data_IF_809220037144
#
_entry.id   IF_809220037144
#
_cell.length_a   1.000
_cell.length_b   1.000
_cell.length_c   1.000
_cell.angle_alpha   90.00
_cell.angle_beta   90.00
_cell.angle_gamma   90.00
#
_symmetry.space_group_name_H-M   'P 1'
#
loop_
_entity.id
_entity.type
_entity.pdbx_description
1 polymer ?
#
# COMPACT_ATOMS: atom_id res chain seq x y z
N UNK A 1 10.33 17.20 20.43
CA UNK A 1 10.50 16.13 19.99
C UNK A 1 11.83 16.22 19.25
N UNK A 2 11.39 16.84 17.57
CA UNK A 2 12.22 17.20 16.63
C UNK A 2 13.45 17.95 17.13
N UNK A 3 13.60 18.76 18.25
CA UNK A 3 15.01 19.46 18.89
C UNK A 3 15.52 17.98 19.78
N UNK A 4 15.21 17.01 20.50
CA UNK A 4 15.42 15.99 20.99
C UNK A 4 16.78 15.05 19.70
N UNK A 5 15.80 14.86 18.37
CA UNK A 5 16.12 14.33 17.63
C UNK A 5 17.55 14.56 16.84
N UNK A 6 17.07 15.86 16.73
CA UNK A 6 18.65 16.91 16.78
C UNK A 6 20.05 16.77 17.53
N UNK A 7 19.44 16.85 18.85
CA UNK A 7 20.70 16.41 19.88
C UNK A 7 21.24 15.20 20.21
N UNK A 8 20.16 14.01 19.68
CA UNK A 8 20.33 12.88 20.20
C UNK A 8 19.76 12.24 18.58
N UNK A 9 20.93 11.92 17.89
CA UNK A 9 20.64 11.21 16.41
C UNK A 9 20.45 10.07 16.65
N UNK A 10 19.49 9.19 16.09
CA UNK A 10 19.37 8.28 15.98
C UNK A 10 20.27 7.28 14.77
N UNK A 11 20.98 5.58 14.53
CA UNK A 11 21.38 5.35 13.77
C UNK A 11 20.67 5.67 12.47
N UNK A 12 21.31 5.61 11.37
CA UNK A 12 20.74 5.95 9.97
C UNK A 12 21.66 5.07 8.93
N UNK A 13 21.73 4.38 8.11
CA UNK A 13 22.55 3.25 7.25
C UNK A 13 23.02 4.34 6.22
N UNK A 14 23.77 3.95 6.17
CA UNK A 14 24.37 4.52 4.93
C UNK A 14 24.04 3.79 3.21
N UNK A 15 23.78 4.88 2.37
CA UNK A 15 23.74 4.78 0.78
C UNK A 15 24.44 4.88 0.54
N UNK A 16 24.94 3.72 -0.69
CA UNK A 16 25.62 3.56 -2.01
C UNK A 16 25.24 4.00 -2.94
N UNK A 17 25.84 5.37 -3.73
CA UNK A 17 25.13 5.40 -4.67
C UNK A 17 25.26 3.99 -5.76
N UNK A 18 25.92 2.95 -5.80
CA UNK A 18 25.51 1.77 -6.26
C UNK A 18 25.32 0.53 -5.97
N UNK A 19 23.84 1.23 -4.98
CA UNK A 19 23.03 -0.08 -4.68
C UNK A 19 22.23 -0.66 -5.39
N UNK A 20 21.47 -1.66 -5.37
CA UNK A 20 21.26 -2.44 -6.53
C UNK A 20 19.89 -2.30 -5.73
N UNK A 21 19.61 -1.70 -4.84
CA UNK A 21 18.06 -1.52 -4.19
C UNK A 21 17.18 -0.94 -4.59
N UNK A 22 15.67 -1.37 -5.31
CA UNK A 22 14.64 -0.80 -5.80
C UNK A 22 13.59 -0.74 -5.64
N UNK A 23 12.14 -0.47 -6.04
CA UNK A 23 10.97 -1.16 -5.87
C UNK A 23 10.66 -1.81 -7.27
N UNK A 24 9.99 -2.88 -7.38
CA UNK A 24 9.81 -3.72 -8.12
C UNK A 24 8.19 -3.51 -8.08
N UNK A 25 6.95 -2.65 -9.50
CA UNK A 25 5.95 -2.60 -9.38
C UNK A 25 5.25 -2.85 -10.35
N UNK A 26 3.90 -3.30 -10.53
CA UNK A 26 3.38 -4.01 -11.81
C UNK A 26 3.22 -2.60 -12.66
N UNK A 27 3.40 -2.63 -14.07
CA UNK A 27 3.19 -1.63 -15.03
C UNK A 27 1.99 -1.53 -15.66
N UNK A 28 0.80 -2.90 -15.75
CA UNK A 28 -0.12 -2.89 -16.28
C UNK A 28 -0.88 -3.88 -15.45
N UNK A 29 -2.41 -3.76 -15.09
CA UNK A 29 -3.09 -5.03 -15.27
C UNK A 29 -3.55 -4.87 -13.06
N UNK A 30 -2.52 -3.97 -12.52
CA UNK A 30 -2.75 -3.65 -11.13
C UNK A 30 -4.28 -2.76 -11.18
N UNK A 31 -4.55 -2.09 -9.96
CA UNK A 31 -5.85 -1.61 -9.66
C UNK A 31 -5.30 0.15 -10.22
N UNK A 32 -4.10 0.52 -10.29
CA UNK A 32 -3.85 2.38 -10.82
C UNK A 32 -4.51 1.83 -12.49
N UNK A 33 -3.33 0.81 -13.34
CA UNK A 33 -4.18 1.05 -14.89
C UNK A 33 -5.33 0.66 -15.43
N UNK A 34 -6.09 0.29 -14.48
CA UNK A 34 -7.81 -0.22 -14.51
C UNK A 34 -8.39 0.51 -13.76
N UNK A 35 -8.26 1.77 -13.01
CA UNK A 35 -9.10 2.60 -12.18
C UNK A 35 -10.23 3.22 -13.18
N UNK A 36 -11.44 3.45 -12.70
CA UNK A 36 -12.46 4.96 -13.05
C UNK A 36 -13.00 4.97 -12.05
N UNK A 37 -13.12 6.50 -12.38
CA UNK A 37 -13.73 7.07 -11.19
C UNK A 37 -14.89 8.22 -11.84
N UNK A 38 -15.76 8.84 -10.86
CA UNK A 38 -17.01 9.53 -10.72
C UNK A 38 -17.13 10.16 -9.69
N UNK A 39 -17.51 11.63 -9.54
CA UNK A 39 -18.12 12.17 -8.90
C UNK A 39 -19.79 12.53 -9.58
N UNK A 40 -20.65 12.38 -8.26
CA UNK A 40 -22.15 11.98 -8.08
C UNK A 40 -22.63 13.25 -8.37
N UNK A 41 -23.71 13.16 -9.27
CA UNK A 41 -24.33 15.01 -9.20
C UNK A 41 -25.41 14.33 -8.59
N UNK A 42 -26.35 13.78 -7.89
CA UNK A 42 -27.39 13.31 -6.75
C UNK A 42 -26.82 12.46 -6.25
N UNK A 43 -27.88 12.17 -5.30
CA UNK A 43 -28.22 11.20 -4.44
C UNK A 43 -28.26 9.45 -4.99
N UNK A 44 -27.52 8.58 -4.81
CA UNK A 44 -27.80 7.40 -5.63
C UNK A 44 -27.88 6.21 -4.53
N UNK A 45 -28.73 5.29 -4.84
CA UNK A 45 -28.52 3.88 -4.48
C UNK A 45 -28.12 2.87 -5.62
N UNK A 46 -26.65 2.48 -5.24
CA UNK A 46 -26.14 1.24 -6.60
C UNK A 46 -25.98 -0.20 -5.77
N UNK A 47 -26.07 -1.15 -6.76
CA UNK A 47 -25.67 -2.29 -6.52
C UNK A 47 -24.43 -2.50 -6.92
N UNK A 48 -23.15 -3.74 -6.47
CA UNK A 48 -22.50 -4.11 -7.81
C UNK A 48 -22.88 -5.33 -8.18
N UNK A 49 -22.65 -6.08 -9.30
CA UNK A 49 -23.00 -6.91 -10.12
C UNK A 49 -21.83 -7.37 -11.03
N UNK A 50 -22.35 -8.81 -11.36
CA UNK A 50 -21.05 -9.63 -12.09
C UNK A 50 -22.33 -10.14 -13.50
N UNK A 51 -22.18 -9.93 -14.38
CA UNK A 51 -22.63 -10.54 -15.41
C UNK A 51 -21.57 -11.37 -16.23
N UNK A 52 -21.89 -12.84 -16.04
CA UNK A 52 -20.92 -13.73 -16.25
C UNK A 52 -20.88 -14.28 -17.87
N UNK A 53 -20.33 -14.73 -18.60
CA UNK A 53 -20.46 -14.98 -19.82
C UNK A 53 -21.38 -16.04 -20.25
N UNK A 54 -21.89 -16.96 -19.23
CA UNK A 54 -23.20 -17.71 -20.15
C UNK A 54 -24.42 -16.69 -19.48
N UNK A 55 -24.24 -15.66 -19.41
CA UNK A 55 -25.41 -14.54 -19.54
C UNK A 55 -26.02 -14.41 -18.22
N UNK A 56 -25.80 -15.23 -16.87
CA UNK A 56 -26.21 -15.01 -15.46
C UNK A 56 -25.48 -13.69 -14.65
N UNK A 57 -26.44 -13.21 -14.18
CA UNK A 57 -26.09 -11.83 -13.09
C UNK A 57 -26.03 -12.10 -11.46
N UNK A 58 -24.71 -12.12 -11.10
CA UNK A 58 -24.45 -12.37 -9.56
C UNK A 58 -24.32 -10.83 -9.04
N UNK A 59 -25.05 -10.99 -7.90
CA UNK A 59 -25.09 -9.41 -7.20
C UNK A 59 -24.03 -9.73 -5.96
N UNK A 60 -22.87 -8.86 -6.11
CA UNK A 60 -21.66 -9.03 -5.55
C UNK A 60 -22.46 -7.91 -4.24
N UNK A 61 -22.89 -6.91 -4.27
CA UNK A 61 -23.41 -6.07 -3.30
C UNK A 61 -24.59 -5.69 -3.78
N UNK A 62 -25.66 -5.91 -2.73
CA UNK A 62 -27.28 -5.96 -3.06
C UNK A 62 -27.55 -4.15 -3.10
N UNK A 63 -26.56 -3.35 -2.05
CA UNK A 63 -27.29 -2.32 -1.73
C UNK A 63 -25.53 -1.29 -1.29
N UNK A 64 -25.52 -0.39 -2.01
CA UNK A 64 -24.37 1.13 -1.60
C UNK A 64 -25.10 2.01 -1.68
N UNK A 65 -25.17 2.97 -0.55
CA UNK A 65 -25.78 4.52 -0.64
C UNK A 65 -25.10 5.37 -0.60
N UNK A 66 -25.27 6.57 -1.73
CA UNK A 66 -24.24 7.67 -2.26
C UNK A 66 -24.90 9.09 -2.25
N UNK A 67 -24.16 9.77 -1.32
CA UNK A 67 -24.87 10.85 -1.43
C UNK A 67 -23.65 11.83 -2.73
N UNK A 68 -24.93 13.09 -2.88
CA UNK A 68 -24.51 13.94 -3.73
C UNK A 68 -22.99 14.68 -3.54
N UNK A 69 -22.54 14.18 -4.82
CA UNK A 69 -20.94 14.62 -4.56
C UNK A 69 -20.22 14.42 -4.36
N UNK A 70 -20.03 12.60 -3.49
CA UNK A 70 -19.72 11.21 -3.29
C UNK A 70 -19.05 11.25 -4.36
N UNK A 71 -17.32 10.84 -4.25
CA UNK A 71 -16.57 10.74 -5.88
C UNK A 71 -16.47 8.74 -5.30
N UNK A 72 -16.96 7.70 -6.15
CA UNK A 72 -16.84 6.54 -6.35
C UNK A 72 -15.81 6.34 -7.38
N UNK A 73 -14.90 5.08 -7.25
CA UNK A 73 -13.81 4.13 -8.07
C UNK A 73 -14.09 2.96 -8.41
N UNK A 74 -14.29 2.52 -9.24
CA UNK A 74 -14.11 1.26 -9.96
C UNK A 74 -12.91 0.86 -10.12
N UNK A 75 -12.34 -0.22 -9.50
CA UNK A 75 -11.14 -0.67 -10.03
C UNK A 75 -10.57 -2.38 -9.96
N UNK A 76 -9.91 -2.87 -10.80
CA UNK A 76 -9.30 -4.52 -10.94
C UNK A 76 -8.18 -4.72 -10.71
N UNK A 77 -7.54 -5.28 -10.02
CA UNK A 77 -6.40 -6.26 -10.17
C UNK A 77 -6.45 -7.48 -10.86
N UNK A 78 -5.28 -7.62 -12.04
CA UNK A 78 -5.64 -9.36 -12.55
C UNK A 78 -4.97 -9.74 -12.19
N UNK A 79 -5.49 -10.89 -11.50
CA UNK A 79 -4.57 -12.31 -11.19
C UNK A 79 -3.46 -12.72 -12.16
N UNK A 80 -4.29 -12.60 -13.46
CA UNK A 80 -3.02 -13.08 -14.67
C UNK A 80 -1.67 -12.33 -14.61
N UNK A 81 -1.86 -11.16 -14.21
CA UNK A 81 -1.05 -9.87 -14.99
C UNK A 81 0.12 -9.99 -13.28
N UNK A 82 -0.72 -10.18 -12.18
CA UNK A 82 0.19 -10.49 -10.79
C UNK A 82 0.83 -11.42 -10.89
N UNK A 83 0.23 -12.69 -11.55
CA UNK A 83 1.42 -13.53 -11.71
C UNK A 83 2.27 -13.86 -12.56
N UNK A 84 2.25 -13.23 -13.86
CA UNK A 84 3.41 -12.80 -14.65
C UNK A 84 4.35 -11.81 -13.80
N UNK A 85 3.74 -11.03 -13.63
CA UNK A 85 4.60 -9.82 -12.60
C UNK A 85 5.41 -10.83 -11.82
N UNK A 86 5.05 -11.63 -10.44
CA UNK A 86 5.58 -11.82 -9.91
C UNK A 86 6.56 -13.45 -10.19
N UNK A 87 6.53 -14.11 -11.76
CA UNK A 87 7.38 -14.65 -11.79
C UNK A 87 8.64 -13.92 -12.72
N UNK A 88 8.10 -12.64 -13.16
CA UNK A 88 9.29 -12.15 -13.55
C UNK A 88 10.10 -11.61 -12.52
N UNK A 89 9.62 -11.00 -11.82
CA UNK A 89 10.54 -10.07 -10.42
C UNK A 89 11.09 -11.34 -9.47
N UNK A 90 10.97 -12.32 -9.64
CA UNK A 90 11.52 -13.64 -8.77
C UNK A 90 12.40 -13.95 -9.98
N UNK A 91 12.28 -14.16 -11.24
CA UNK A 91 13.51 -14.20 -12.16
C UNK A 91 14.94 -13.41 -12.06
N UNK A 92 14.14 -11.91 -12.43
CA UNK A 92 15.19 -11.31 -12.34
C UNK A 92 15.87 -11.19 -11.09
N UNK A 93 15.26 -11.25 -9.77
CA UNK A 93 16.03 -10.91 -8.48
C UNK A 93 16.97 -11.85 -8.10
N UNK A 94 16.89 -13.62 -9.19
CA UNK A 94 17.49 -14.72 -9.32
C UNK A 94 18.42 -14.38 -9.75
N UNK A 95 18.42 -14.23 -11.18
CA UNK A 95 19.36 -13.82 -12.43
C UNK A 95 20.83 -12.92 -11.62
N UNK A 96 19.95 -11.30 -11.00
CA UNK A 96 20.41 -10.44 -10.83
C UNK A 96 21.45 -10.39 -9.09
N UNK A 97 20.89 -11.56 -8.68
CA UNK A 97 21.31 -12.06 -7.26
C UNK A 97 21.13 -11.18 -6.04
N UNK A 98 20.21 -10.00 -6.32
CA UNK A 98 19.45 -9.43 -5.53
C UNK A 98 18.70 -9.91 -4.45
N UNK A 99 18.91 -9.67 -3.21
CA UNK A 99 17.61 -10.52 -2.17
C UNK A 99 15.89 -10.15 -2.69
N UNK A 100 15.09 -10.66 -2.60
CA UNK A 100 13.76 -10.68 -2.75
C UNK A 100 12.71 -10.28 -2.01
N UNK A 101 12.49 -9.31 -1.64
CA UNK A 101 10.84 -9.14 -0.47
C UNK A 101 9.74 -8.84 -1.10
N UNK A 102 8.93 -8.67 -0.12
CA UNK A 102 7.18 -8.23 -0.30
C UNK A 102 7.06 -7.52 0.74
N UNK A 103 6.30 -6.30 0.28
CA UNK A 103 5.78 -5.31 1.14
C UNK A 103 4.16 -4.61 0.56
N UNK A 104 3.60 -6.03 1.58
CA UNK A 104 2.06 -5.70 0.97
C UNK A 104 1.54 -5.26 2.67
N UNK A 105 -0.03 -5.13 2.78
CA UNK A 105 -0.33 -4.58 3.81
C UNK A 105 -1.59 -5.74 3.91
N UNK A 106 -1.86 -6.74 4.68
CA UNK A 106 -2.67 -7.94 4.48
C UNK A 106 -3.51 -7.77 5.46
N UNK A 107 -2.85 -7.23 6.91
CA UNK A 107 -4.00 -6.52 8.20
C UNK A 107 -5.44 -5.70 8.09
N UNK A 108 -4.62 -4.88 7.37
CA UNK A 108 -5.81 -3.59 6.83
C UNK A 108 -6.70 -4.30 5.60
N UNK A 109 -5.84 -4.47 4.86
CA UNK A 109 -6.86 -4.89 3.33
C UNK A 109 -6.77 -6.27 3.69
N UNK A 110 -8.14 -6.55 4.26
CA UNK A 110 -7.95 -7.91 4.21
C UNK A 110 -8.76 -8.86 3.72
N UNK A 111 -8.88 -8.62 2.85
CA UNK A 111 -9.90 -9.22 1.21
C UNK A 111 -8.47 -9.29 0.08
N UNK A 112 -7.71 -8.09 -0.06
CA UNK A 112 -7.24 -8.37 -1.41
C UNK A 112 -5.59 -9.18 -1.27
N UNK A 113 -5.21 -8.45 -0.04
CA UNK A 113 -3.47 -8.10 0.35
C UNK A 113 -3.52 -9.80 0.77
N UNK A 114 -4.56 -10.17 1.52
CA UNK A 114 -4.16 -11.59 1.82
C UNK A 114 -4.39 -12.70 0.23
N UNK A 115 -5.19 -12.17 -0.82
CA UNK A 115 -4.99 -12.76 -1.95
C UNK A 115 -3.79 -12.77 -2.56
N UNK A 116 -3.25 -11.38 -3.04
CA UNK A 116 -1.81 -10.75 -3.32
C UNK A 116 -0.51 -11.77 -2.66
N UNK A 117 -0.74 -11.83 -1.46
CA UNK A 117 0.25 -12.57 -0.93
C UNK A 117 0.47 -13.78 -1.02
N UNK A 118 -0.54 -14.92 -0.83
CA UNK A 118 -0.40 -15.93 -0.94
C UNK A 118 -0.69 -16.48 -2.87
N UNK A 119 -0.69 -15.52 -4.05
CA UNK A 119 0.06 -15.54 -4.91
C UNK A 119 1.44 -15.76 -5.19
N UNK A 120 2.03 -14.97 -4.60
CA UNK A 120 3.27 -14.72 -4.77
C UNK A 120 4.37 -15.83 -4.10
N UNK A 121 3.63 -16.34 -2.72
CA UNK A 121 3.75 -17.90 -2.13
C UNK A 121 3.94 -18.99 -2.89
N UNK A 122 2.80 -19.05 -3.76
CA UNK A 122 2.47 -20.19 -4.42
C UNK A 122 3.23 -20.39 -5.60
N UNK A 123 3.57 -19.31 -6.15
CA UNK A 123 5.30 -19.24 -7.55
C UNK A 123 6.07 -18.89 -7.28
N UNK A 124 6.56 -18.50 -5.58
CA UNK A 124 7.86 -18.67 -5.36
C UNK A 124 7.97 -20.43 -5.18
N UNK A 125 7.21 -21.10 -4.63
CA UNK A 125 7.07 -22.84 -4.18
C UNK A 125 6.48 -23.24 -5.31
N UNK A 126 6.44 -22.78 -6.72
CA UNK A 126 5.51 -23.53 -7.61
C UNK A 126 6.07 -24.97 -7.60
N UNK A 127 7.39 -25.43 -7.71
CA UNK A 127 7.76 -26.85 -7.56
C UNK A 127 7.18 -27.54 -6.89
N UNK A 128 7.16 -27.19 -5.55
CA UNK A 128 6.94 -27.86 -4.11
C UNK A 128 5.25 -27.70 -4.76
N UNK A 129 4.35 -26.93 -4.59
CA UNK A 129 2.77 -26.81 -5.29
C UNK A 129 2.58 -27.74 -6.22
N UNK A 130 2.91 -28.05 -7.38
CA UNK A 130 2.74 -28.72 -8.45
C UNK A 130 2.63 -30.29 -8.04
N UNK A 131 4.26 -30.39 -7.38
CA UNK A 131 3.95 -31.47 -7.11
C UNK A 131 3.13 -32.18 -6.26
N UNK A 132 2.34 -31.03 -4.83
CA UNK A 132 1.61 -31.83 -3.56
C UNK A 132 0.60 -31.10 -3.52
N UNK A 133 -0.01 -30.60 -4.59
CA UNK A 133 -1.76 -29.52 -4.58
C UNK A 133 -2.39 -30.48 -4.31
N UNK A 134 -2.54 -32.01 -4.16
CA UNK A 134 -3.83 -32.67 -3.79
C UNK A 134 -4.16 -32.37 -2.90
N UNK A 135 -2.51 -33.41 -2.30
CA UNK A 135 -2.22 -33.18 -0.85
C UNK A 135 -3.02 -31.79 0.31
N UNK A 136 -1.92 -30.46 -0.41
CA UNK A 136 -2.68 -29.23 0.19
C UNK A 136 -3.71 -29.09 -0.09
N UNK A 137 -4.58 -29.38 -0.65
CA UNK A 137 -5.82 -29.16 -0.86
C UNK A 137 -6.54 -29.96 -0.14
N UNK A 138 -6.50 -31.48 -0.06
CA UNK A 138 -7.26 -32.02 1.11
C UNK A 138 -6.89 -31.92 2.66
N UNK A 139 -5.83 -31.22 3.11
CA UNK A 139 -5.20 -30.80 4.33
C UNK A 139 -5.74 -29.20 4.44
N UNK A 140 -6.67 -28.84 3.50
CA UNK A 140 -6.88 -27.08 3.73
C UNK A 140 -6.02 -26.64 3.81
N UNK A 141 -4.89 -26.41 3.08
CA UNK A 141 -3.85 -25.40 3.00
C UNK A 141 -4.04 -24.23 2.49
N UNK A 142 -3.86 -23.07 3.45
CA UNK A 142 -4.12 -21.77 2.88
C UNK A 142 -3.39 -20.60 3.26
N UNK A 143 -1.96 -20.39 1.95
CA UNK A 143 -1.28 -19.56 2.07
C UNK A 143 -0.99 -18.28 1.80
N UNK A 144 -3.06 -18.01 1.59
CA UNK A 144 -3.19 -16.29 1.72
C UNK A 144 -2.75 -16.19 3.22
N UNK A 145 -2.89 -16.86 4.23
CA UNK A 145 -2.54 -16.84 5.69
C UNK A 145 -0.76 -17.12 6.16
N UNK A 146 0.16 -16.98 4.68
CA UNK A 146 1.40 -17.81 5.03
C UNK A 146 1.61 -19.14 4.92
N UNK A 147 3.08 -19.23 4.97
CA UNK A 147 3.84 -20.64 5.10
C UNK A 147 3.53 -21.42 6.24
N UNK A 148 3.15 -20.23 7.41
CA UNK A 148 3.03 -20.99 8.64
C UNK A 148 2.01 -21.21 8.57
N UNK A 149 0.90 -21.30 8.06
CA UNK A 149 -0.53 -22.13 7.68
C UNK A 149 0.23 -23.59 6.80
N UNK A 150 0.77 -23.42 5.96
CA UNK A 150 1.26 -24.78 5.83
C UNK A 150 1.84 -25.75 6.34
N UNK A 151 3.07 -25.07 7.14
CA UNK A 151 3.62 -25.78 8.46
C UNK A 151 2.77 -26.56 9.21
N UNK A 152 1.79 -25.64 9.66
CA UNK A 152 0.99 -26.35 10.78
C UNK A 152 -0.43 -27.48 10.33
N UNK A 153 0.00 -27.47 9.10
CA UNK A 153 -0.82 -28.28 8.72
C UNK A 153 -0.61 -29.66 8.24
N UNK A 154 1.09 -30.02 7.68
CA UNK A 154 1.94 -30.92 7.45
C UNK A 154 2.18 -31.21 8.79
N UNK A 155 2.09 -30.27 9.99
CA UNK A 155 2.11 -31.11 11.38
C UNK A 155 1.62 -33.04 11.53
N UNK A 156 0.45 -32.65 10.87
CA UNK A 156 -0.40 -34.29 11.07
C UNK A 156 0.08 -34.96 10.62
N UNK A 157 0.70 -35.19 9.57
CA UNK A 157 1.20 -36.06 8.31
C UNK A 157 2.28 -36.82 9.01
N UNK A 158 2.43 -38.10 8.44
CA UNK A 158 3.88 -39.17 8.94
C UNK A 158 4.83 -38.14 8.63
N UNK A 159 6.06 -38.74 9.28
CA UNK A 159 7.15 -38.24 9.48
C UNK A 159 7.97 -37.96 7.89
N UNK A 160 7.78 -39.19 6.95
CA UNK A 160 8.14 -38.95 5.59
C UNK A 160 8.08 -38.56 4.96
N UNK A 161 6.79 -37.86 4.83
CA UNK A 161 5.95 -37.14 3.65
C UNK A 161 5.93 -35.66 4.65
N UNK A 162 6.14 -35.43 5.57
CA UNK A 162 6.43 -33.97 6.30
C UNK A 162 7.52 -33.87 6.11
N UNK A 163 8.68 -34.75 5.75
CA UNK A 163 10.56 -34.53 5.66
C UNK A 163 10.38 -34.02 4.24
N UNK A 164 9.74 -35.12 3.26
CA UNK A 164 9.35 -35.22 1.72
C UNK A 164 8.93 -33.65 1.49
N UNK A 165 7.97 -33.15 1.99
CA UNK A 165 7.37 -31.67 1.53
C UNK A 165 8.73 -30.37 2.42
N UNK A 166 8.80 -30.62 3.18
CA UNK A 166 10.11 -29.64 3.61
C UNK A 166 11.21 -29.67 2.92
N UNK A 167 11.63 -30.58 2.70
CA UNK A 167 12.54 -30.98 1.50
C UNK A 167 12.51 -30.35 0.04
N UNK A 168 11.18 -30.53 -0.46
CA UNK A 168 11.02 -29.92 -1.63
C UNK A 168 11.07 -28.36 -1.31
N UNK A 169 10.33 -27.79 -0.47
CA UNK A 169 10.21 -26.54 -0.30
C UNK A 169 11.76 -26.29 0.18
N UNK A 170 12.72 -26.48 0.24
CA UNK A 170 13.94 -26.20 0.30
C UNK A 170 14.90 -26.08 -0.93
N UNK A 171 14.50 -27.08 -1.96
CA UNK A 171 14.75 -27.31 -3.06
C UNK A 171 14.38 -26.27 -3.97
N UNK A 172 13.35 -25.83 -4.02
CA UNK A 172 12.80 -24.39 -4.74
C UNK A 172 14.10 -22.72 -4.36
N UNK A 173 14.38 -22.87 -3.31
CA UNK A 173 15.49 -22.74 -3.19
C UNK A 173 16.58 -22.49 -3.85
N UNK A 174 17.11 -23.41 -4.28
CA UNK A 174 18.22 -23.13 -5.47
C UNK A 174 17.99 -23.12 -6.52
N UNK A 175 16.43 -22.49 -7.35
CA UNK A 175 16.47 -22.00 -8.13
C UNK A 175 15.73 -20.99 -8.30
N UNK A 176 15.43 -20.09 -7.23
CA UNK A 176 14.85 -18.92 -6.43
C UNK A 176 15.81 -17.77 -6.26
N UNK A 177 15.46 -16.70 -5.47
CA UNK A 177 16.47 -15.61 -5.19
C UNK A 177 16.10 -15.92 -3.72
N UNK A 178 17.19 -15.73 -2.71
CA UNK A 178 17.35 -15.26 -1.46
C UNK A 178 16.15 -14.47 -1.24
N UNK A 179 15.93 -15.02 0.12
CA UNK A 179 14.16 -13.69 0.52
C UNK A 179 14.51 -13.55 2.05
N UNK A 180 13.95 -12.12 1.78
CA UNK A 180 14.43 -11.74 2.79
C UNK A 180 13.53 -12.19 4.28
N UNK A 181 14.25 -11.87 5.26
CA UNK A 181 14.04 -12.85 6.67
C UNK A 181 13.22 -11.51 7.83
N UNK A 182 12.53 -11.92 8.20
CA UNK A 182 11.61 -11.93 9.53
C UNK A 182 12.75 -11.58 11.00
N UNK A 183 13.19 -13.08 10.87
CA UNK A 183 13.78 -13.44 11.83
C UNK A 183 14.28 -14.56 11.49
N UNK A 184 15.99 -13.92 11.12
CA UNK A 184 17.06 -15.14 10.32
C UNK A 184 17.52 -16.61 11.28
N UNK A 185 17.78 -16.38 12.52
CA UNK A 185 18.00 -16.88 13.45
C UNK A 185 16.99 -18.26 13.77
N UNK A 186 15.27 -18.00 13.77
CA UNK A 186 14.49 -18.64 13.31
C UNK A 186 13.57 -19.07 12.22
N UNK A 187 14.45 -18.90 10.96
CA UNK A 187 13.91 -19.20 9.91
C UNK A 187 12.91 -18.70 9.62
N UNK A 188 12.23 -18.07 10.16
CA UNK A 188 11.26 -17.32 9.60
C UNK A 188 11.17 -16.00 8.71
N UNK A 189 10.86 -15.90 7.53
CA UNK A 189 11.07 -15.47 6.57
C UNK A 189 10.03 -14.36 6.32
N UNK A 190 9.84 -13.82 4.85
CA UNK A 190 8.95 -12.43 4.26
C UNK A 190 7.71 -13.22 4.13
N UNK A 191 7.36 -14.90 3.52
CA UNK A 191 6.35 -15.38 3.33
C UNK A 191 5.74 -16.42 4.49
N UNK A 192 6.44 -15.99 6.00
CA UNK A 192 5.54 -16.99 7.07
C UNK A 192 4.75 -16.27 7.20
N UNK A 193 4.03 -15.49 7.23
CA UNK A 193 3.32 -14.75 7.58
C UNK A 193 2.49 -13.06 6.53
N UNK A 194 1.87 -13.11 6.60
CA UNK A 194 1.45 -11.71 5.51
C UNK A 194 1.30 -10.58 6.32
N UNK A 195 0.73 -10.76 7.81
CA UNK A 195 1.11 -9.65 8.43
C UNK A 195 2.71 -8.99 8.92
N UNK A 196 3.40 -9.89 8.91
CA UNK A 196 4.82 -9.95 9.23
C UNK A 196 5.61 -8.41 9.15
N UNK A 197 5.40 -8.36 7.78
CA UNK A 197 6.01 -7.49 6.74
C UNK A 197 4.92 -6.36 6.16
N UNK A 198 4.69 -5.41 6.83
CA UNK A 198 3.98 -4.37 6.58
C UNK A 198 4.24 -3.27 5.69
N UNK A 199 4.05 -3.25 4.22
CA UNK A 199 4.63 -2.26 3.48
C UNK A 199 5.08 -0.72 4.69
N UNK A 200 4.00 0.10 4.99
CA UNK A 200 4.12 1.26 5.69
C UNK A 200 5.16 0.88 6.78
N UNK A 201 5.42 0.25 7.68
CA UNK A 201 6.36 0.19 8.44
C UNK A 201 7.80 -0.82 7.63
N UNK A 202 7.59 -1.47 6.93
CA UNK A 202 8.96 -2.18 6.37
C UNK A 202 9.64 -1.76 5.47
N UNK A 203 9.04 -1.00 4.21
CA UNK A 203 9.95 -0.04 3.62
C UNK A 203 10.67 1.18 3.91
N UNK A 204 9.82 2.22 5.08
CA UNK A 204 11.01 3.07 5.81
C UNK A 204 11.60 2.32 6.36
N UNK A 205 11.69 1.45 7.20
CA UNK A 205 12.63 0.59 7.95
C UNK A 205 13.89 0.43 7.52
N UNK A 206 13.37 -0.83 5.67
CA UNK A 206 14.63 -1.14 4.73
C UNK A 206 15.51 0.53 4.48
N UNK A 207 14.74 1.51 4.34
CA UNK A 207 15.19 2.59 3.73
C UNK A 207 16.40 3.44 4.93
N UNK A 208 15.46 3.18 5.69
CA UNK A 208 16.57 3.74 6.88
C UNK A 208 17.85 2.86 7.10
N UNK A 209 17.77 1.95 6.63
CA UNK A 209 18.67 0.67 7.09
C UNK A 209 19.95 0.84 6.09
N UNK A 210 19.77 1.65 5.10
CA UNK A 210 20.27 1.73 4.27
C UNK A 210 20.58 1.25 2.78
N UNK A 211 18.88 0.95 2.67
CA UNK A 211 18.54 0.07 1.78
C UNK A 211 18.38 -1.16 1.34
N UNK A 212 18.31 -1.72 3.31
CA UNK A 212 18.95 -3.21 3.13
C UNK A 212 17.41 -3.79 3.96
N UNK A 213 17.74 -5.11 3.80
CA UNK A 213 17.16 -5.84 4.94
C UNK A 213 17.93 -7.34 5.22
N UNK A 214 17.44 -8.01 6.05
CA UNK A 214 18.31 -9.40 6.64
C UNK A 214 18.28 -10.41 5.65
N UNK A 215 19.13 -10.93 5.18
CA UNK A 215 19.00 -12.08 4.39
C UNK A 215 19.11 -13.63 5.30
N UNK A 216 19.01 -14.58 4.97
CA UNK A 216 18.99 -15.86 5.55
C UNK A 216 20.28 -16.39 6.21
N UNK A 217 21.17 -15.34 5.74
CA UNK A 217 22.84 -15.13 6.98
C UNK A 217 22.90 -14.30 8.15
N UNK A 218 21.99 -13.83 7.98
CA UNK A 218 21.47 -13.21 9.21
C UNK A 218 22.37 -11.24 8.78
N UNK A 219 22.77 -11.19 7.77
CA UNK A 219 23.04 -10.08 7.08
C UNK A 219 22.06 -9.39 6.28
N UNK A 220 22.85 -7.66 6.53
CA UNK A 220 21.79 -6.98 5.89
C UNK A 220 22.19 -6.58 3.94
N UNK A 221 21.58 -6.91 3.25
CA UNK A 221 22.16 -7.12 1.97
C UNK A 221 20.90 -6.26 1.31
N UNK A 222 21.05 -5.66 -0.25
CA UNK A 222 20.03 -4.80 -0.97
C UNK A 222 19.15 -5.80 -1.45
N UNK A 223 18.12 -5.27 -1.68
CA UNK A 223 16.91 -5.88 -1.97
C UNK A 223 16.06 -5.63 -3.17
N UNK A 224 14.98 -6.60 -3.83
CA UNK A 224 14.51 -5.80 -4.78
C UNK A 224 13.16 -5.98 -3.84
N UNK A 225 12.21 -4.38 -3.52
CA UNK A 225 10.95 -4.14 -2.57
C UNK A 225 9.92 -4.65 -3.50
N UNK A 226 9.30 -6.14 -3.59
CA UNK A 226 8.25 -5.85 -4.65
C UNK A 226 6.79 -5.35 -3.75
N UNK A 227 6.64 -4.45 -4.50
CA UNK A 227 5.08 -3.47 -4.02
C UNK A 227 4.50 -3.26 -5.37
N UNK A 228 3.35 -4.92 -5.79
CA UNK A 228 2.35 -5.29 -6.93
C UNK A 228 1.53 -4.15 -7.35
N UNK A 229 1.08 -3.22 -6.39
CA UNK A 229 0.11 -2.35 -6.85
C UNK A 229 0.83 -1.11 -7.00
N UNK A 230 1.05 -0.60 -7.92
CA UNK A 230 1.93 0.97 -8.53
C UNK A 230 0.96 2.05 -7.97
N UNK A 231 -0.09 2.24 -7.50
CA UNK A 231 -0.45 3.27 -7.39
C UNK A 231 -0.13 3.88 -6.11
N UNK A 232 0.35 3.72 -5.30
CA UNK A 232 1.42 4.12 -4.30
C UNK A 232 2.94 3.79 -3.53
N UNK A 233 3.40 3.01 -4.76
CA UNK A 233 4.60 2.03 -4.28
C UNK A 233 5.97 2.77 -4.68
N UNK A 234 5.45 3.88 -6.19
CA UNK A 234 6.50 5.18 -7.05
C UNK A 234 6.96 5.83 -6.25
N UNK A 235 6.45 6.27 -4.83
CA UNK A 235 7.07 7.51 -3.93
C UNK A 235 7.63 6.60 -3.14
N UNK A 236 8.18 5.75 -3.11
CA UNK A 236 9.16 4.74 -2.08
C UNK A 236 10.56 4.34 -3.94
N UNK A 237 10.26 4.18 -4.23
CA UNK A 237 11.00 4.81 -5.82
C UNK A 237 12.11 5.85 -5.94
N UNK A 238 10.99 6.34 -5.76
CA UNK A 238 11.67 8.40 -5.97
C UNK A 238 12.42 8.65 -5.01
N UNK A 239 12.12 8.04 -3.53
CA UNK A 239 12.81 8.31 -2.25
C UNK A 239 14.20 7.55 -2.26
N UNK A 240 14.09 6.26 -2.94
CA UNK A 240 15.56 5.80 -2.95
C UNK A 240 16.42 6.11 -3.75
N UNK A 241 15.87 6.55 -5.21
CA UNK A 241 16.54 7.47 -6.18
C UNK A 241 17.47 8.56 -5.43
N UNK A 242 16.77 9.02 -4.78
CA UNK A 242 16.73 10.75 -4.01
C UNK A 242 17.75 10.36 -3.26
N UNK A 243 18.21 8.92 -2.24
CA UNK A 243 19.01 8.32 -0.85
C UNK A 243 20.15 8.32 -1.49
N UNK A 244 20.27 7.35 -3.46
CA UNK A 244 21.37 6.93 -3.94
C UNK A 244 22.18 8.21 -4.33
N UNK A 245 21.33 8.88 -4.53
CA UNK A 245 21.99 10.31 -5.34
C UNK A 245 22.95 11.18 -4.37
N UNK A 246 21.89 11.91 -3.29
CA UNK A 246 22.15 12.56 -2.13
C UNK A 246 23.06 11.75 -0.70
N UNK A 247 23.16 10.72 -0.86
CA UNK A 247 23.15 9.76 0.72
C UNK A 247 21.89 9.93 1.78
N UNK A 248 22.27 9.40 2.62
CA UNK A 248 21.13 9.57 3.67
C UNK A 248 20.79 10.75 4.13
N UNK A 249 19.31 10.74 4.96
CA UNK A 249 18.80 12.05 5.76
C UNK A 249 19.94 11.89 6.53
N UNK A 250 20.62 13.34 7.43
CA UNK A 250 21.16 13.83 7.92
C UNK A 250 19.37 14.23 9.38
N UNK A 251 18.96 13.60 10.34
CA UNK A 251 18.37 14.08 11.45
C UNK A 251 18.63 14.98 11.91
N UNK A 252 20.03 15.33 12.25
CA UNK A 252 20.30 16.68 13.05
C UNK A 252 19.76 18.09 12.38
N UNK A 253 20.05 17.88 10.93
CA UNK A 253 19.60 19.39 9.90
C UNK A 253 18.58 18.68 9.16
N UNK A 254 17.86 18.22 8.75
CA UNK A 254 16.68 17.71 8.27
C UNK A 254 15.08 18.49 8.41
N UNK A 255 14.77 18.97 7.66
CA UNK A 255 13.22 19.81 8.44
C UNK A 255 11.98 18.63 8.69
N UNK A 256 10.71 18.95 8.52
CA UNK A 256 10.33 18.01 8.76
C UNK A 256 8.51 18.06 7.83
N UNK A 257 7.80 16.68 7.59
CA UNK A 257 6.75 16.83 6.68
C UNK A 257 5.89 16.16 7.60
N UNK A 258 5.05 16.80 8.11
CA UNK A 258 3.66 16.73 8.89
C UNK A 258 2.96 16.42 7.33
N UNK A 259 1.71 15.83 7.97
CA UNK A 259 0.44 15.27 6.94
C UNK A 259 -0.90 15.31 7.51
N UNK A 260 -1.37 15.80 6.50
CA UNK A 260 -2.51 16.42 6.53
C UNK A 260 -3.91 15.15 6.16
N UNK A 261 -4.27 14.31 6.46
CA UNK A 261 -4.85 12.93 5.95
C UNK A 261 -6.58 12.98 5.52
N UNK A 262 -6.54 12.54 4.28
CA UNK A 262 -8.35 12.66 4.03
C UNK A 262 -8.19 11.34 4.80
N UNK A 263 -9.52 10.81 6.28
CA UNK A 263 -9.76 9.78 6.13
C UNK A 263 -11.21 9.68 6.87
N UNK A 264 -11.76 11.03 7.15
CA UNK A 264 -13.16 10.83 7.43
C UNK A 264 -13.94 9.76 6.76
N UNK A 265 -14.93 9.24 7.82
CA UNK A 265 -16.07 7.81 7.09
C UNK A 265 -15.74 7.43 6.77
N UNK A 266 -14.49 6.56 6.53
CA UNK A 266 -14.15 5.71 6.10
C UNK A 266 -13.72 6.09 5.03
N UNK A 267 -12.97 7.04 4.28
CA UNK A 267 -12.59 7.82 3.28
C UNK A 267 -11.96 6.25 2.05
N UNK A 268 -12.14 6.26 0.96
CA UNK A 268 -11.22 5.46 0.08
C UNK A 268 -11.42 4.16 0.40
N UNK A 269 -9.87 3.17 0.51
CA UNK A 269 -9.79 1.67 0.42
C UNK A 269 -10.13 1.70 1.40
N UNK A 270 -9.95 2.49 2.97
CA UNK A 270 -10.62 1.93 4.30
C UNK A 270 -11.93 1.59 4.32
N UNK A 271 -12.89 2.35 3.65
CA UNK A 271 -14.47 1.93 3.00
C UNK A 271 -14.38 0.76 2.70
N UNK A 272 -13.66 -0.06 1.98
CA UNK A 272 -13.85 -0.82 0.50
C UNK A 272 -14.13 -2.09 1.05
N UNK A 273 -13.77 -2.76 2.20
CA UNK A 273 -13.71 -4.16 2.57
C UNK A 273 -14.69 -4.91 2.35
N UNK A 274 -16.08 -3.85 2.23
CA UNK A 274 -17.74 -4.45 2.29
C UNK A 274 -17.60 -4.31 0.53
N UNK A 275 -16.97 -4.29 -0.56
CA UNK A 275 -17.28 -3.85 -1.33
C UNK A 275 -15.71 -4.40 -2.44
N UNK A 276 -15.03 -5.32 -1.85
CA UNK A 276 -13.95 -5.85 -2.55
C UNK A 276 -14.16 -7.64 -2.50
N UNK A 277 -14.19 -7.77 -4.19
CA UNK A 277 -14.48 -9.18 -4.11
C UNK A 277 -13.16 -9.84 -4.94
N UNK A 278 -13.20 -11.11 -4.65
CA UNK A 278 -12.41 -12.16 -6.01
C UNK A 278 -13.59 -12.69 -6.86
N UNK A 279 -13.00 -12.62 -7.73
CA UNK A 279 -14.16 -12.87 -8.74
C UNK A 279 -13.96 -14.22 -9.28
N UNK A 280 -15.45 -14.98 -8.87
CA UNK A 280 -15.57 -16.20 -9.02
C UNK A 280 -15.64 -16.54 -10.74
N UNK A 281 -16.05 -15.61 -11.80
CA UNK A 281 -15.85 -16.31 -13.41
C UNK A 281 -15.76 -14.92 -14.06
N UNK A 282 -15.16 -15.04 -15.10
CA UNK A 282 -14.71 -14.05 -16.03
C UNK A 282 -16.07 -12.73 -16.60
N UNK A 283 -16.55 -12.36 -16.66
CA UNK A 283 -17.19 -11.15 -17.16
C UNK A 283 -17.52 -9.68 -16.82
N UNK A 284 -18.50 -9.44 -17.12
CA UNK A 284 -18.52 -8.04 -16.63
C UNK A 284 -19.06 -7.36 -15.30
N UNK A 285 -17.93 -6.64 -14.66
CA UNK A 285 -18.62 -6.20 -13.26
C UNK A 285 -19.13 -4.63 -13.27
N UNK A 286 -19.90 -4.45 -12.82
CA UNK A 286 -21.06 -3.41 -13.00
C UNK A 286 -21.21 -2.77 -11.35
N UNK A 287 -20.69 -1.39 -11.73
CA UNK A 287 -21.66 -0.45 -10.81
C UNK A 287 -23.66 -0.09 -11.12
N UNK A 288 -24.13 -0.72 -10.75
CA UNK A 288 -25.19 -0.10 -11.40
C UNK A 288 -26.65 0.84 -10.45
N UNK A 289 -26.81 1.74 -10.58
CA UNK A 289 -27.86 2.71 -10.59
C UNK A 289 -29.03 1.86 -10.08
N UNK A 290 -29.54 1.52 -8.91
CA UNK A 290 -30.95 0.71 -8.41
C UNK A 290 -32.05 1.15 -8.98
N UNK A 291 -32.09 2.81 -9.26
CA UNK A 291 -33.64 3.17 -9.18
C UNK A 291 -33.96 3.40 -11.14
N UNK A 292 -32.52 3.33 -11.32
CA UNK A 292 -32.86 3.40 -13.01
C UNK A 292 -32.48 2.63 -13.24
N UNK A 293 -31.50 1.61 -13.07
CA UNK A 293 -30.91 1.06 -14.25
C UNK A 293 -29.50 1.46 -14.39
N UNK A 294 -28.79 2.36 -14.41
CA UNK A 294 -27.96 3.26 -15.16
C UNK A 294 -26.72 2.64 -15.00
N UNK A 295 -25.93 1.76 -15.87
CA UNK A 295 -24.34 1.10 -15.31
C UNK A 295 -23.59 2.53 -15.15
N UNK A 296 -23.09 2.73 -13.99
CA UNK A 296 -22.26 4.21 -13.92
C UNK A 296 -20.83 3.73 -14.09
N UNK A 297 -20.43 2.72 -13.72
CA UNK A 297 -18.97 2.08 -13.42
C UNK A 297 -18.91 0.54 -14.17
N UNK A 298 -18.25 0.42 -15.26
CA UNK A 298 -18.13 -0.70 -15.93
C UNK A 298 -16.30 -0.86 -15.94
N UNK A 299 -16.26 -2.90 -15.57
CA UNK A 299 -14.98 -3.19 -15.89
C UNK A 299 -15.00 -4.97 -16.14
N UNK A 300 -14.09 -4.74 -17.25
CA UNK A 300 -13.82 -6.68 -17.69
C UNK A 300 -13.14 -7.29 -16.36
N UNK A 301 -13.57 -8.19 -16.17
CA UNK A 301 -12.72 -8.96 -15.22
C UNK A 301 -12.40 -10.59 -15.63
N UNK A 302 -11.54 -11.46 -15.18
CA UNK A 302 -11.37 -12.37 -15.71
C UNK A 302 -11.53 -13.65 -13.84
N UNK A 303 -11.38 -14.60 -13.80
CA UNK A 303 -11.88 -15.48 -12.86
C UNK A 303 -10.76 -15.61 -11.99
N UNK A 304 -10.51 -15.02 -10.86
CA UNK A 304 -9.69 -15.05 -9.55
C UNK A 304 -9.25 -13.24 -9.58
N UNK A 305 -9.62 -12.50 -10.18
CA UNK A 305 -9.41 -10.77 -10.61
C UNK A 305 -10.12 -10.17 -9.32
N UNK A 306 -9.36 -9.65 -8.63
CA UNK A 306 -9.71 -8.79 -7.41
C UNK A 306 -10.90 -7.69 -8.07
N UNK A 307 -11.70 -7.36 -7.63
CA UNK A 307 -12.32 -6.02 -8.15
C UNK A 307 -12.62 -5.31 -6.19
N UNK A 308 -12.44 -3.78 -6.37
CA UNK A 308 -13.00 -3.10 -5.40
C UNK A 308 -13.94 -2.01 -5.99
N UNK A 309 -14.55 -1.20 -4.92
CA UNK A 309 -15.43 0.08 -5.14
C UNK A 309 -14.60 1.03 -3.56
N UNK A 310 -13.97 1.58 -3.52
CA UNK A 310 -13.59 2.57 -2.78
C UNK A 310 -15.19 3.57 -2.88
N UNK A 311 -15.09 4.15 -1.80
CA UNK A 311 -16.03 5.24 -2.00
C UNK A 311 -15.21 7.00 -0.97
N UNK A 312 -15.36 7.90 -1.74
CA UNK A 312 -15.21 9.34 -0.79
C UNK A 312 -16.07 10.23 -0.73
N UNK A 313 -16.57 10.58 0.40
CA UNK A 313 -18.01 11.58 0.71
C UNK A 313 -17.24 12.84 0.61
N UNK A 314 -18.55 13.80 -0.32
CA UNK A 314 -17.96 15.15 0.00
C UNK A 314 -17.47 15.93 1.12
N UNK A 315 -18.30 15.98 2.05
CA UNK A 315 -17.94 16.46 2.91
C UNK A 315 -17.04 16.55 4.14
N UNK A 316 -16.15 14.85 3.75
CA UNK A 316 -15.01 14.52 4.49
C UNK A 316 -13.89 15.24 3.29
N UNK A 317 -13.96 15.31 2.29
CA UNK A 317 -13.14 16.32 1.16
C UNK A 317 -13.30 17.79 1.91
N UNK A 318 -14.47 18.60 1.98
CA UNK A 318 -13.92 19.72 2.56
C UNK A 318 -13.58 20.26 4.17
N UNK A 319 -13.93 19.04 4.61
CA UNK A 319 -13.10 19.14 5.90
C UNK A 319 -11.60 18.93 5.91
N UNK A 320 -11.06 18.03 4.77
CA UNK A 320 -9.79 17.76 4.84
C UNK A 320 -9.07 18.63 4.13
N UNK A 321 -9.66 19.54 3.29
CA UNK A 321 -9.39 20.97 1.95
C UNK A 321 -9.01 21.78 3.39
N UNK A 322 -10.25 22.51 4.19
CA UNK A 322 -10.35 23.58 5.12
C UNK A 322 -8.98 23.12 6.10
N UNK A 323 -9.45 21.64 6.67
CA UNK A 323 -7.41 21.58 7.74
C UNK A 323 -6.57 21.75 6.96
N UNK A 324 -5.90 21.57 5.66
CA UNK A 324 -4.93 21.50 5.45
C UNK A 324 -4.57 23.17 5.17
N UNK A 325 -5.85 24.20 4.52
CA UNK A 325 -5.39 25.67 4.64
C UNK A 325 -5.21 26.00 6.04
N UNK A 326 -6.05 25.93 6.86
CA UNK A 326 -5.95 26.16 8.50
C UNK A 326 -4.35 25.41 9.01
N UNK A 327 -3.87 24.47 8.90
CA UNK A 327 -2.50 24.01 8.76
C UNK A 327 -1.11 24.63 8.08
N UNK A 328 -1.71 25.14 7.02
CA UNK A 328 -1.08 25.54 6.10
C UNK A 328 -0.53 26.99 6.59
N UNK A 329 -1.68 27.91 7.28
CA UNK A 329 -1.76 29.24 7.61
C UNK A 329 -1.02 29.36 9.50
N UNK A 330 -1.86 28.27 10.28
CA UNK A 330 -1.25 28.05 11.63
C UNK A 330 0.64 28.29 11.33
N UNK A 331 1.08 27.36 10.73
CA UNK A 331 2.28 26.72 10.33
C UNK A 331 4.10 28.03 9.48
N UNK A 332 2.80 28.53 8.69
CA UNK A 332 3.72 29.34 7.44
C UNK A 332 4.13 28.16 6.59
N UNK A 333 4.01 26.89 6.53
CA UNK A 333 4.71 25.47 6.03
C UNK A 333 3.86 25.70 4.46
N UNK A 334 5.03 25.39 3.70
CA UNK A 334 4.19 25.19 2.30
C UNK A 334 3.40 23.91 2.41
N UNK A 335 1.92 23.86 1.57
CA UNK A 335 0.99 22.75 1.53
C UNK A 335 1.43 22.04 0.69
N UNK A 336 1.32 20.85 0.20
CA UNK A 336 1.26 20.56 -0.71
C UNK A 336 0.15 19.27 -1.05
N UNK A 337 -0.41 19.21 -2.11
CA UNK A 337 -1.32 18.35 -2.70
C UNK A 337 -0.87 17.13 -3.11
N UNK A 338 -1.16 15.94 -3.16
CA UNK A 338 -0.04 14.67 -3.49
C UNK A 338 -1.47 13.94 -4.23
N UNK A 339 -1.73 14.83 -5.40
CA UNK A 339 -3.10 14.31 -6.56
C UNK A 339 -2.39 13.60 -7.78
N UNK A 340 -2.08 12.27 -8.20
CA UNK A 340 -1.74 12.66 -10.16
C UNK A 340 -2.89 12.94 -10.44
N UNK A 341 -2.04 12.98 -11.80
CA UNK A 341 -2.79 13.72 -13.03
C UNK A 341 -3.35 12.48 -13.94
N UNK A 342 -3.05 11.60 -13.23
CA UNK A 342 -2.92 9.93 -14.77
C UNK A 342 -4.01 8.81 -13.35
N UNK A 343 -4.55 8.89 -12.40
CA UNK A 343 -5.06 8.57 -11.40
C UNK A 343 -6.51 8.71 -11.47
N UNK A 344 -7.70 8.34 -12.21
CA UNK A 344 -9.25 9.07 -12.22
C UNK A 344 -9.24 9.26 -10.86
N UNK A 345 -9.08 8.57 -9.99
CA UNK A 345 -10.14 9.17 -8.52
C UNK A 345 -9.22 10.76 -8.10
N UNK A 346 -7.66 10.83 -8.12
CA UNK A 346 -7.27 11.65 -7.76
C UNK A 346 -7.04 13.05 -8.60
N UNK A 347 -8.27 12.74 -9.99
CA UNK A 347 -8.53 13.96 -10.87
C UNK A 347 -9.62 14.15 -10.78
N UNK A 348 -10.40 13.01 -10.02
CA UNK A 348 -11.81 13.77 -9.58
C UNK A 348 -11.83 14.89 -8.67
N UNK A 349 -10.26 14.12 -7.19
CA UNK A 349 -10.06 15.00 -6.30
C UNK A 349 -9.56 16.22 -6.28
N UNK A 350 -9.00 16.67 -7.74
CA UNK A 350 -7.81 17.61 -7.89
C UNK A 350 -9.27 18.65 -8.20
N UNK A 351 -10.08 18.47 -8.59
CA UNK A 351 -11.59 19.17 -9.03
C UNK A 351 -12.27 19.71 -7.47
N UNK A 352 -12.35 18.68 -6.81
CA UNK A 352 -13.01 19.31 -5.50
C UNK A 352 -12.00 20.04 -4.67
N UNK A 353 -10.47 19.79 -4.89
CA UNK A 353 -9.48 20.72 -3.71
C UNK A 353 -9.30 22.08 -4.42
N UNK A 354 -9.94 22.55 -5.82
CA UNK A 354 -10.10 23.53 -6.40
C UNK A 354 -10.88 24.03 -6.43
N UNK A 355 -11.81 23.87 -6.05
CA UNK A 355 -12.99 24.60 -5.46
C UNK A 355 -13.13 24.53 -4.20
N UNK A 356 -13.22 23.95 -3.51
CA UNK A 356 -12.44 24.61 -2.20
C UNK A 356 -11.25 25.02 -1.73
N UNK A 357 -10.58 25.44 -2.54
CA UNK A 357 -9.63 26.57 -1.99
C UNK A 357 -10.45 27.84 -1.84
N UNK A 358 -11.32 27.94 -3.17
CA UNK A 358 -11.88 29.15 -3.19
C UNK A 358 -12.49 29.58 -1.73
N UNK A 359 -12.96 28.93 -0.95
CA UNK A 359 -13.99 28.86 0.06
C UNK A 359 -13.32 29.13 1.21
N UNK A 360 -11.85 29.56 1.32
CA UNK A 360 -10.90 30.01 2.19
C UNK A 360 -9.97 30.69 1.65
N UNK A 361 -9.98 32.05 2.74
CA UNK A 361 -8.75 32.70 2.26
C UNK A 361 -6.97 32.13 2.34
N UNK A 362 -6.82 32.11 1.15
CA UNK A 362 -5.54 31.28 0.88
C UNK A 362 -4.04 32.34 0.53
N UNK A 363 -4.77 33.79 0.96
CA UNK A 363 -3.44 35.26 0.52
C UNK A 363 -2.30 35.01 1.13
N UNK A 364 -1.58 34.73 0.45
CA UNK A 364 -0.06 34.60 1.59
C UNK A 364 0.43 32.95 1.17
N UNK A 365 -0.02 31.79 1.65
CA UNK A 365 -0.45 30.72 1.44
C UNK A 365 0.54 30.34 0.28
N UNK A 366 1.52 29.16 0.47
CA UNK A 366 2.55 28.81 -0.58
C UNK A 366 1.26 26.92 -0.67
N UNK A 367 0.50 26.77 -1.49
CA UNK A 367 -0.17 25.78 -1.77
C UNK A 367 0.34 25.21 -2.98
N UNK A 368 0.23 24.07 -3.59
CA UNK A 368 0.42 23.54 -4.59
C UNK A 368 -0.55 22.00 -4.67
N UNK A 369 -0.68 21.71 -5.78
CA UNK A 369 -1.52 20.53 -6.47
C UNK A 369 -0.70 19.77 -7.40
N UNK A 370 0.20 18.46 -6.95
CA UNK A 370 0.79 17.74 -7.88
C UNK A 370 1.27 16.24 -7.42
N UNK A 371 1.28 15.57 -8.73
CA UNK A 371 1.43 13.94 -8.58
C UNK A 371 2.45 13.30 -7.83
N UNK A 372 2.19 12.31 -7.10
CA UNK A 372 2.58 11.99 -5.76
C UNK A 372 3.87 11.86 -6.13
N UNK A 373 4.54 11.54 -7.04
CA UNK A 373 6.06 11.32 -7.37
C UNK A 373 7.08 12.77 -6.98
N UNK A 374 5.95 14.15 -7.87
CA UNK A 374 6.59 15.07 -7.79
C UNK A 374 6.96 15.71 -5.96
N UNK A 375 5.50 15.46 -5.89
CA UNK A 375 5.25 15.63 -4.31
C UNK A 375 6.33 15.13 -3.51
N UNK A 376 6.58 13.88 -3.71
CA UNK A 376 7.58 13.45 -2.92
C UNK A 376 9.12 13.92 -3.24
N UNK A 377 9.27 14.51 -4.46
CA UNK A 377 10.59 14.74 -4.84
C UNK A 377 11.13 16.43 -4.38
N UNK A 378 10.22 17.50 -4.54
CA UNK A 378 9.96 18.52 -4.20
C UNK A 378 10.10 18.64 -2.39
N UNK A 379 9.41 17.60 -2.29
CA UNK A 379 9.53 17.58 -0.26
C UNK A 379 10.72 17.25 0.53
N UNK A 380 11.29 15.92 -0.88
CA UNK A 380 12.62 15.54 -0.12
C UNK A 380 13.55 16.63 -0.10
N UNK A 381 13.62 17.04 -1.77
CA UNK A 381 14.60 18.36 -2.00
C UNK A 381 14.59 19.59 -0.46
N UNK A 382 13.35 19.77 -0.45
CA UNK A 382 13.09 20.74 0.42
C UNK A 382 13.13 20.47 1.98
N UNK A 383 13.33 18.95 2.27
CA UNK A 383 13.89 18.39 3.46
C UNK A 383 15.39 18.54 3.97
N UNK A 384 16.45 18.16 2.84
CA UNK A 384 17.44 17.86 3.16
C UNK A 384 18.05 18.98 3.23
N UNK A 385 17.70 20.75 3.00
CA UNK A 385 17.79 21.57 3.08
C UNK A 385 17.17 22.78 4.46
N UNK A 386 16.51 21.56 5.53
CA UNK A 386 16.17 21.84 6.76
C UNK A 386 14.76 22.75 6.52
N UNK A 387 14.11 22.45 5.59
CA UNK A 387 12.78 23.31 5.34
C UNK A 387 11.28 22.09 5.50
N UNK A 388 10.81 22.80 5.57
CA UNK A 388 9.49 21.98 6.16
C UNK A 388 8.19 22.16 5.29
N UNK A 389 7.44 20.70 5.41
CA UNK A 389 6.67 20.87 4.21
C UNK A 389 5.30 20.16 4.28
N UNK A 390 4.23 20.48 4.98
CA UNK A 390 3.13 19.59 4.78
C UNK A 390 2.37 18.61 3.73
N UNK A 391 2.62 17.69 3.85
CA UNK A 391 1.65 16.82 2.56
C UNK A 391 0.23 16.59 3.19
N UNK A 392 -0.51 17.20 1.98
CA UNK A 392 -1.78 16.67 2.04
C UNK A 392 -2.92 16.17 1.01
N UNK A 393 -2.84 14.70 1.48
CA UNK A 393 -2.53 13.23 1.19
C UNK A 393 -4.38 12.57 1.43
N UNK A 394 -4.47 11.60 0.50
CA UNK A 394 -5.56 10.51 0.82
C UNK A 394 -5.11 9.91 1.68
N UNK A 395 -5.78 8.26 2.26
CA UNK A 395 -6.06 7.82 3.27
C UNK A 395 -4.79 6.95 3.92
N UNK A 396 -4.31 6.59 2.00
CA UNK A 396 -3.32 5.41 1.95
C UNK A 396 -1.85 6.02 2.60
N UNK A 397 -2.22 6.93 1.46
CA UNK A 397 -0.53 7.86 1.50
C UNK A 397 -0.49 8.54 2.96
N UNK A 398 -2.17 9.34 3.86
CA UNK A 398 -1.20 9.56 5.36
C UNK A 398 -1.05 8.72 5.55
N UNK A 399 -1.29 7.46 5.81
CA UNK A 399 -0.19 5.78 6.40
C UNK A 399 1.13 5.78 6.25
N UNK A 400 1.37 5.98 4.69
CA UNK A 400 2.75 5.13 4.65
C UNK A 400 3.28 6.58 4.85
N UNK A 401 2.80 8.13 4.99
CA UNK A 401 4.18 8.82 4.93
C UNK A 401 4.12 9.35 6.79
N UNK A 402 3.38 9.31 7.29
CA UNK A 402 3.54 9.32 8.78
C UNK A 402 3.95 8.07 9.36
N UNK A 403 4.31 7.00 8.95
CA UNK A 403 5.44 6.06 9.24
C UNK A 403 6.68 6.33 8.46
N UNK A 404 6.60 6.41 7.59
CA UNK A 404 8.16 6.67 6.58
C UNK A 404 8.57 8.46 7.45
N UNK A 405 8.40 9.19 7.06
CA UNK A 405 9.44 10.55 7.86
C UNK A 405 9.24 10.87 8.72
N UNK A 406 8.41 10.25 10.03
CA UNK A 406 8.89 10.23 11.34
C UNK A 406 9.56 8.86 11.65
N UNK A 407 9.79 7.81 11.07
CA UNK A 407 10.73 6.68 10.70
C UNK A 407 12.20 7.68 10.68
N UNK A 408 12.38 8.21 9.90
CA UNK A 408 13.56 8.76 9.28
C UNK A 408 14.05 10.24 9.81
N UNK A 409 13.01 10.58 10.47
CA UNK A 409 13.13 12.03 11.47
C UNK A 409 13.16 11.90 12.84
N UNK A 410 13.18 10.96 13.26
CA UNK A 410 12.75 10.20 14.72
C UNK A 410 13.15 9.33 15.50
N UNK A 411 13.63 8.57 14.26
CA UNK A 411 14.07 6.76 14.16
C UNK A 411 12.48 5.97 14.90
N UNK A 412 11.36 6.92 14.53
CA UNK A 412 9.74 5.78 14.78
C UNK A 412 8.91 6.55 14.85
N UNK A 413 7.83 5.75 14.19
CA UNK A 413 6.73 6.98 14.13
C UNK A 413 5.59 6.98 15.53
N UNK A 414 6.05 5.94 16.25
CA UNK A 414 5.55 6.32 17.79
C UNK A 414 5.35 7.86 18.72
N UNK A 415 6.57 8.79 17.92
CA UNK A 415 6.51 9.79 18.68
C UNK A 415 6.21 10.90 17.83
N UNK A 416 4.84 10.88 17.43
CA UNK A 416 4.31 12.10 16.97
C UNK A 416 3.17 12.47 17.74
N UNK A 417 2.15 13.31 16.90
CA UNK A 417 0.96 14.01 17.52
C UNK A 417 0.34 13.31 16.48
N UNK A 418 -1.02 12.70 16.63
CA UNK A 418 -2.07 12.59 15.66
C UNK A 418 -3.35 12.82 16.47
N UNK A 419 -4.04 14.00 15.89
CA UNK A 419 -4.99 15.05 15.95
C UNK A 419 -6.20 14.19 14.94
N UNK A 420 -7.49 14.12 15.72
CA UNK A 420 -8.52 13.96 14.81
C UNK A 420 -9.43 14.94 14.80
N UNK A 421 -9.32 16.48 14.58
CA UNK A 421 -10.69 17.28 14.80
C UNK A 421 -11.55 16.44 14.13
N UNK A 422 -13.10 16.20 15.42
CA UNK A 422 -13.69 15.28 14.65
C UNK A 422 -15.16 16.43 13.99
N UNK A 423 -15.33 15.36 13.12
CA UNK A 423 -16.13 16.62 12.34
C UNK A 423 -17.38 17.11 13.17
N UNK A 424 -17.96 16.47 13.98
CA UNK A 424 -19.18 17.29 15.24
C UNK A 424 -18.59 18.05 16.20
N UNK A 425 -17.28 18.79 16.05
CA UNK A 425 -16.95 19.27 16.73
C UNK A 425 -16.08 19.63 18.13
N UNK A 426 -15.93 17.57 18.52
CA UNK A 426 -14.63 17.20 19.48
C UNK A 426 -13.48 17.18 18.70
N UNK A 427 -12.89 15.96 19.51
CA UNK A 427 -11.38 16.15 18.75
C UNK A 427 -10.55 14.36 19.62
N UNK A 428 -10.01 13.82 18.78
CA UNK A 428 -9.19 12.19 18.94
C UNK A 428 -7.83 12.47 18.80
N UNK A 429 -7.48 12.04 20.18
CA UNK A 429 -6.22 12.16 19.76
C UNK A 429 -5.55 10.69 20.15
N UNK A 430 -4.40 9.94 18.91
CA UNK A 430 -4.22 9.33 19.14
C UNK A 430 -2.45 8.72 19.72
N UNK A 431 -2.30 8.19 20.45
CA UNK A 431 -0.94 7.93 21.04
C UNK A 431 0.16 8.32 20.09
N UNK A 432 -0.01 7.97 18.85
CA UNK A 432 1.31 7.75 17.80
C UNK A 432 1.12 7.03 16.11
N UNK A 433 1.83 7.14 15.33
CA UNK A 433 0.79 7.00 14.36
C UNK A 433 1.61 5.48 13.82
N UNK A 434 2.08 4.94 14.65
CA UNK A 434 2.81 3.51 14.69
C UNK A 434 2.07 2.62 14.91
N UNK A 435 1.77 1.23 14.39
CA UNK A 435 1.07 -0.26 15.16
C UNK A 435 1.48 -0.53 16.48
N UNK A 436 0.73 -0.91 17.07
CA UNK A 436 1.25 -2.14 18.05
C UNK A 436 2.14 -3.23 17.97
N UNK A 437 3.36 -2.84 18.00
CA UNK A 437 4.72 -3.90 17.80
C UNK A 437 4.26 -5.18 18.48
N UNK A 438 4.27 -6.07 18.04
CA UNK A 438 5.24 -7.65 18.78
C UNK A 438 6.75 -7.31 18.38
N UNK A 439 7.52 -7.07 19.29
CA UNK A 439 8.97 -7.18 19.59
C UNK A 439 9.53 -8.31 18.71
N UNK A 440 9.71 -7.98 17.65
CA UNK A 440 10.85 -9.06 16.61
C UNK A 440 12.84 -8.99 17.61
#
# INVERSE_FOLDING_TARGET
MKEYARKHPHSMGEWSQASRTHVATMKEGDFYHGEKSLTLDRDRTVKMVLTTKSGDTVVLKPEVKLGKGDIIDSMFMSKKALCDFYEEQIEDAYKTGVMLSLHVKATMMRVSHPIVFGHAVKIFYKDAFEKHQKLFDELGVNVNNGLSDLYSKIEALPASQHEEIIRDLHACHEHRPELAMVDSAKGISNFHSPSDVIVDASMPAMIRAGGKMYGADGKLKDTKAVNPESTFSRIYQEMINFVKTHGQFDPRTMGTVPNVGLMAQKAEEYGSHDKTFEIAEAGVADIVDIDTGEVLLTQNVEEGDIWRMPVVTDAAIQDWVKLAVTRGRESGMNVVFWLDTERPHEVELRKKVKEYLQDHDTEGLKIQVVPQVWAMRYTLERLIRGKDTIAATGNILRDYLTDLFPILELGTSAKMLSIVPLMAGGGLYETGAGGRRPST
#
